data_IF_850451913184
#
_entry.id   IF_850451913184
#
_cell.length_a   1.000
_cell.length_b   1.000
_cell.length_c   1.000
_cell.angle_alpha   90.00
_cell.angle_beta   90.00
_cell.angle_gamma   90.00
#
_symmetry.space_group_name_H-M   'P 1'
#
loop_
_entity.id
_entity.type
_entity.pdbx_description
1 polymer ?
#
# COMPACT_ATOMS: atom_id res chain seq x y z
N UNK A 1 9.57 33.07 -51.74
CA UNK A 1 10.75 32.37 -51.73
C UNK A 1 10.05 31.60 -50.25
N UNK A 2 9.80 30.07 -50.72
CA UNK A 2 10.50 29.03 -50.82
C UNK A 2 11.11 28.39 -49.61
N UNK A 3 11.01 27.00 -48.74
CA UNK A 3 9.70 25.99 -49.26
C UNK A 3 9.10 25.11 -48.13
N UNK A 4 8.66 24.42 -48.19
CA UNK A 4 8.42 23.02 -47.79
C UNK A 4 8.53 22.07 -48.45
N UNK A 5 8.84 20.74 -48.51
CA UNK A 5 8.76 20.24 -47.39
C UNK A 5 9.67 18.91 -47.34
N UNK A 6 9.18 17.59 -45.57
CA UNK A 6 9.18 16.42 -46.19
C UNK A 6 8.85 15.48 -44.95
N UNK A 7 8.61 14.13 -45.07
CA UNK A 7 7.59 13.51 -45.06
C UNK A 7 8.19 12.11 -44.22
N UNK A 8 7.54 11.74 -43.25
CA UNK A 8 8.08 10.16 -42.46
C UNK A 8 8.15 8.88 -43.76
N UNK A 9 7.65 7.91 -43.54
CA UNK A 9 8.37 7.30 -42.14
C UNK A 9 8.86 5.82 -42.15
N UNK A 10 8.96 5.12 -41.03
CA UNK A 10 9.72 3.54 -41.21
C UNK A 10 9.48 2.66 -40.26
N UNK A 11 8.12 2.27 -40.56
CA UNK A 11 7.85 0.90 -40.13
C UNK A 11 8.89 -0.05 -40.64
N UNK A 12 8.86 -1.30 -39.98
CA UNK A 12 9.85 -2.49 -40.08
C UNK A 12 8.38 -3.67 -39.60
N UNK A 13 8.18 -3.96 -41.11
CA UNK A 13 7.18 -4.94 -41.02
C UNK A 13 8.26 -6.04 -41.01
N UNK A 14 7.98 -7.36 -40.54
CA UNK A 14 8.67 -8.88 -41.25
C UNK A 14 8.02 -10.03 -40.25
N UNK A 15 6.75 -9.84 -41.05
CA UNK A 15 6.07 -11.79 -41.06
C UNK A 15 6.84 -12.27 -41.62
N UNK A 16 7.22 -13.65 -41.01
CA UNK A 16 7.95 -14.98 -41.57
C UNK A 16 7.79 -16.42 -40.83
N UNK A 17 6.93 -16.94 -41.17
CA UNK A 17 6.84 -17.97 -40.63
C UNK A 17 7.26 -19.53 -41.09
N UNK A 18 7.53 -20.31 -40.26
CA UNK A 18 8.76 -21.50 -40.75
C UNK A 18 7.98 -22.02 -41.60
N UNK A 19 8.92 -23.60 -42.22
CA UNK A 19 8.87 -25.14 -41.20
C UNK A 19 9.98 -25.65 -41.77
N UNK A 20 10.03 -26.70 -41.00
CA UNK A 20 10.00 -28.36 -41.08
C UNK A 20 11.71 -29.01 -41.57
N UNK A 21 11.98 -29.97 -40.89
CA UNK A 21 12.27 -31.28 -41.63
C UNK A 21 11.77 -32.26 -40.33
N UNK A 22 11.09 -33.32 -41.29
CA UNK A 22 11.15 -34.91 -41.34
C UNK A 22 11.98 -35.33 -41.96
N UNK A 23 12.75 -36.63 -41.65
CA UNK A 23 12.07 -37.71 -41.90
C UNK A 23 13.42 -38.71 -41.60
N UNK A 24 13.32 -40.22 -41.87
CA UNK A 24 12.08 -41.16 -41.57
C UNK A 24 12.35 -42.83 -41.35
N UNK A 25 12.05 -43.49 -41.45
CA UNK A 25 12.30 -44.73 -41.46
C UNK A 25 13.81 -45.82 -41.30
N UNK A 26 14.06 -47.33 -41.33
CA UNK A 26 13.41 -48.42 -40.78
C UNK A 26 13.75 -49.79 -40.91
N UNK A 27 13.87 -50.37 -40.19
CA UNK A 27 13.56 -52.02 -40.70
C UNK A 27 15.14 -52.72 -40.31
N UNK A 28 15.33 -53.56 -39.45
CA UNK A 28 15.36 -55.10 -39.39
C UNK A 28 16.54 -55.58 -40.10
N UNK A 29 17.06 -56.43 -40.46
CA UNK A 29 17.15 -58.28 -40.07
C UNK A 29 18.82 -59.23 -39.96
N UNK A 30 18.57 -59.81 -38.65
CA UNK A 30 17.74 -61.35 -38.38
C UNK A 30 18.23 -61.80 -37.56
N UNK A 31 17.35 -63.14 -37.10
CA UNK A 31 17.78 -64.48 -36.27
C UNK A 31 19.70 -64.77 -36.92
N UNK A 32 19.73 -65.43 -35.83
CA UNK A 32 19.41 -66.40 -34.34
C UNK A 32 20.52 -67.38 -33.73
N UNK A 33 20.22 -67.55 -32.15
CA UNK A 33 20.33 -69.15 -32.14
C UNK A 33 19.52 -69.21 -30.64
N UNK A 34 18.74 -70.76 -30.29
CA UNK A 34 18.80 -71.15 -29.30
C UNK A 34 19.87 -71.52 -27.95
N UNK A 35 19.67 -71.50 -26.89
CA UNK A 35 18.95 -71.85 -25.70
C UNK A 35 19.26 -71.02 -24.45
N UNK A 36 18.84 -71.20 -23.36
CA UNK A 36 17.83 -72.64 -22.56
C UNK A 36 16.95 -71.82 -21.82
N UNK A 37 16.56 -73.12 -20.75
CA UNK A 37 15.27 -72.42 -19.62
C UNK A 37 15.55 -72.14 -18.41
N UNK A 38 15.92 -71.48 -18.18
CA UNK A 38 15.81 -71.04 -16.78
C UNK A 38 14.50 -70.79 -16.01
N UNK A 39 14.68 -70.39 -14.75
CA UNK A 39 13.04 -70.82 -13.76
C UNK A 39 12.57 -69.39 -13.75
N UNK A 40 11.59 -68.83 -13.00
CA UNK A 40 10.78 -68.08 -13.37
C UNK A 40 11.17 -67.51 -11.72
N UNK A 41 12.07 -66.55 -11.20
CA UNK A 41 11.33 -66.36 -9.71
C UNK A 41 10.06 -65.83 -9.88
N UNK A 42 9.70 -65.64 -8.40
CA UNK A 42 8.37 -65.59 -7.99
C UNK A 42 8.52 -64.05 -8.33
N UNK A 43 6.93 -63.37 -8.86
CA UNK A 43 6.60 -61.92 -8.59
C UNK A 43 6.82 -61.58 -7.59
N UNK A 44 7.65 -60.80 -6.66
CA UNK A 44 7.88 -60.03 -5.62
C UNK A 44 6.48 -59.17 -5.99
N UNK A 45 5.73 -58.54 -5.10
CA UNK A 45 4.40 -57.98 -4.96
C UNK A 45 5.47 -56.72 -5.48
N UNK A 46 5.49 -55.64 -6.55
CA UNK A 46 5.40 -54.05 -6.57
C UNK A 46 4.13 -53.75 -4.87
N UNK A 47 4.68 -53.23 -4.08
CA UNK A 47 4.35 -52.66 -3.44
C UNK A 47 3.74 -51.35 -3.90
N UNK A 48 2.35 -50.76 -4.30
CA UNK A 48 1.72 -50.01 -4.52
C UNK A 48 2.49 -48.77 -3.71
N UNK A 49 2.88 -47.32 -4.06
CA UNK A 49 3.05 -46.53 -3.09
C UNK A 49 1.82 -46.25 -2.47
N UNK A 50 1.77 -46.17 -1.02
CA UNK A 50 0.85 -45.59 -0.03
C UNK A 50 0.34 -44.43 -0.82
N UNK A 51 -0.87 -44.12 -1.41
CA UNK A 51 -0.94 -42.88 -1.23
C UNK A 51 -0.95 -41.68 -0.02
N UNK A 52 -0.10 -40.20 0.14
CA UNK A 52 -0.13 -40.08 1.37
C UNK A 52 -1.02 -40.00 2.30
N UNK A 53 -1.49 -40.53 3.18
CA UNK A 53 -2.36 -40.63 4.21
C UNK A 53 -2.78 -39.00 4.58
N UNK A 54 -3.90 -38.66 3.79
CA UNK A 54 -4.61 -37.56 4.08
C UNK A 54 -4.73 -36.72 5.23
N UNK A 55 -3.66 -35.62 5.45
CA UNK A 55 -3.70 -35.08 6.64
C UNK A 55 -5.03 -34.54 6.67
N UNK A 56 -5.69 -34.86 8.31
CA UNK A 56 -7.21 -34.70 8.39
C UNK A 56 -6.58 -33.49 8.65
N UNK A 57 -7.91 -32.33 8.29
CA UNK A 57 -7.50 -30.63 8.01
C UNK A 57 -8.00 -30.12 8.99
N UNK A 58 -8.97 -30.78 9.50
CA UNK A 58 -9.74 -30.36 11.53
C UNK A 58 -8.37 -31.08 12.02
N UNK A 59 -7.67 -31.58 12.08
CA UNK A 59 -6.43 -31.82 13.08
C UNK A 59 -5.68 -30.74 13.62
N UNK A 60 -5.56 -29.73 12.29
CA UNK A 60 -4.65 -29.12 12.25
C UNK A 60 -5.44 -27.37 13.13
N UNK A 61 -4.82 -26.82 13.99
CA UNK A 61 -5.56 -25.65 14.97
C UNK A 61 -5.63 -24.46 13.62
N UNK A 62 -7.05 -24.10 13.95
CA UNK A 62 -7.31 -23.05 13.10
C UNK A 62 -6.05 -22.24 13.48
N UNK A 63 -6.33 -21.37 12.03
CA UNK A 63 -5.25 -20.47 11.54
C UNK A 63 -5.64 -19.19 12.48
N UNK A 64 -4.87 -17.94 13.34
CA UNK A 64 -4.95 -17.00 14.37
C UNK A 64 -6.06 -16.43 13.46
N UNK A 65 -7.12 -15.49 13.96
CA UNK A 65 -8.39 -14.68 13.46
C UNK A 65 -7.20 -13.86 13.11
N UNK A 66 -7.71 -13.00 12.11
CA UNK A 66 -7.13 -11.49 11.80
C UNK A 66 -7.35 -10.61 12.60
N UNK A 67 -6.58 -9.55 13.33
CA UNK A 67 -6.50 -8.72 14.02
C UNK A 67 -7.65 -7.86 13.10
N UNK A 68 -8.82 -7.54 13.82
CA UNK A 68 -9.60 -6.27 13.37
C UNK A 68 -8.94 -4.74 13.06
N UNK A 69 -8.81 -4.24 11.99
CA UNK A 69 -8.19 -2.75 11.81
C UNK A 69 -8.26 -1.75 12.61
N UNK A 70 -7.05 -1.32 13.08
CA UNK A 70 -6.59 -0.17 13.42
C UNK A 70 -7.40 0.94 12.74
N UNK A 71 -8.83 1.50 13.45
CA UNK A 71 -9.71 2.51 13.50
C UNK A 71 -9.47 3.79 13.27
N UNK A 72 -8.93 3.94 14.79
CA UNK A 72 -8.53 5.48 15.62
C UNK A 72 -7.11 5.07 16.63
N UNK A 73 -6.14 6.69 16.61
CA UNK A 73 -5.32 6.62 17.49
C UNK A 73 -6.14 7.21 19.00
N UNK A 74 -5.82 6.62 20.22
CA UNK A 74 -6.11 7.12 21.41
C UNK A 74 -5.53 8.55 21.80
N UNK A 75 -6.13 9.63 22.63
CA UNK A 75 -5.58 10.96 22.32
C UNK A 75 -4.07 10.93 23.79
N UNK A 76 -3.84 9.45 24.72
CA UNK A 76 -2.90 9.54 25.39
C UNK A 76 -1.80 9.38 24.28
N UNK A 77 -2.11 8.43 23.68
CA UNK A 77 -1.36 7.25 23.17
C UNK A 77 -0.52 8.32 21.50
N UNK A 78 -1.22 9.20 20.69
CA UNK A 78 -0.09 10.67 20.46
C UNK A 78 0.20 11.70 21.21
N UNK A 79 0.07 11.17 22.17
CA UNK A 79 0.14 12.62 23.33
C UNK A 79 -0.18 14.02 22.50
N UNK A 80 -2.03 13.88 22.55
CA UNK A 80 -2.29 14.76 21.84
C UNK A 80 -3.05 15.97 22.70
N UNK A 81 -2.34 17.32 21.96
CA UNK A 81 -2.22 18.42 23.34
C UNK A 81 -2.32 19.28 22.23
N UNK A 82 -3.42 20.61 22.78
CA UNK A 82 -3.61 21.75 22.04
C UNK A 82 -2.06 22.92 22.56
N UNK A 83 -1.97 23.56 21.47
CA UNK A 83 -1.04 24.75 21.51
C UNK A 83 -1.67 25.74 21.14
N UNK A 84 -0.96 27.32 21.89
CA UNK A 84 -1.27 28.49 21.39
C UNK A 84 -0.84 28.70 19.84
N UNK A 85 -2.02 29.44 19.24
CA UNK A 85 -1.56 29.70 17.86
C UNK A 85 -0.69 30.90 17.56
N UNK A 86 -0.39 31.22 18.76
CA UNK A 86 0.73 32.91 18.55
C UNK A 86 1.88 32.55 18.37
N UNK A 87 2.14 30.75 18.48
CA UNK A 87 3.71 30.77 17.85
C UNK A 87 3.67 30.00 16.83
N UNK A 88 2.93 30.47 15.64
CA UNK A 88 3.66 29.99 14.46
C UNK A 88 4.15 30.46 13.34
N UNK A 89 4.74 30.47 12.53
CA UNK A 89 5.14 31.57 11.33
C UNK A 89 5.51 30.72 9.69
N UNK A 90 5.40 30.80 8.96
CA UNK A 90 5.51 30.06 7.54
C UNK A 90 6.75 29.73 7.84
N UNK A 91 8.02 30.74 8.14
CA UNK A 91 9.08 30.59 8.14
C UNK A 91 9.70 29.71 9.36
N UNK A 92 8.94 28.66 9.76
CA UNK A 92 9.48 28.19 10.94
C UNK A 92 9.75 27.01 10.42
N UNK A 93 11.04 26.47 10.94
CA UNK A 93 11.83 25.45 11.14
C UNK A 93 10.85 24.33 11.43
N UNK A 94 10.96 22.61 10.16
CA UNK A 94 10.45 21.69 11.00
C UNK A 94 10.50 21.28 12.53
N UNK A 95 9.65 20.61 12.87
CA UNK A 95 9.75 20.04 14.67
C UNK A 95 9.12 18.72 14.87
N UNK A 96 9.86 17.50 15.11
CA UNK A 96 9.31 16.21 15.07
C UNK A 96 8.04 16.22 15.56
N UNK A 97 6.96 17.13 15.48
CA UNK A 97 5.45 16.96 15.52
C UNK A 97 4.73 17.45 14.19
N UNK A 98 3.41 16.73 14.06
CA UNK A 98 2.44 17.28 12.95
C UNK A 98 1.55 17.99 13.61
N UNK A 99 0.47 19.05 12.95
CA UNK A 99 -0.01 19.82 13.44
C UNK A 99 -1.51 19.58 12.87
N UNK A 100 -2.50 19.50 13.33
CA UNK A 100 -3.92 19.49 13.14
C UNK A 100 -4.55 20.70 13.37
N UNK A 101 -5.03 21.73 12.17
CA UNK A 101 -5.87 23.19 12.77
C UNK A 101 -7.58 22.92 12.43
N UNK A 102 -7.81 23.05 13.45
CA UNK A 102 -9.27 22.42 13.34
C UNK A 102 -10.40 23.75 14.26
N UNK A 103 -11.80 23.24 14.13
CA UNK A 103 -12.59 23.94 15.56
C UNK A 103 -12.39 23.36 16.77
N UNK A 104 -13.05 24.69 18.00
CA UNK A 104 -13.06 24.18 18.92
C UNK A 104 -13.65 23.11 19.24
N UNK A 105 -15.18 22.34 18.75
CA UNK A 105 -15.91 21.54 19.19
C UNK A 105 -15.27 20.80 18.62
N UNK A 106 -14.42 20.16 17.27
CA UNK A 106 -14.11 19.01 16.87
C UNK A 106 -12.53 18.99 17.48
N UNK A 107 -11.95 20.08 17.88
CA UNK A 107 -10.51 19.89 18.72
C UNK A 107 -11.02 19.02 19.83
N UNK A 108 -12.10 19.18 20.78
CA UNK A 108 -12.59 18.64 22.07
C UNK A 108 -12.98 17.30 21.95
N UNK A 109 -13.39 16.84 21.01
CA UNK A 109 -14.25 15.39 20.14
C UNK A 109 -12.77 14.88 20.17
N UNK A 110 -11.83 14.94 19.47
CA UNK A 110 -10.56 14.69 19.23
C UNK A 110 -9.59 14.31 20.10
N UNK A 111 -9.46 15.37 21.23
CA UNK A 111 -9.29 15.39 22.56
C UNK A 111 -9.66 14.16 23.55
N UNK A 112 -10.78 14.19 23.52
CA UNK A 112 -11.83 13.06 24.21
C UNK A 112 -11.87 11.69 23.79
N UNK A 113 -12.04 11.74 22.46
CA UNK A 113 -11.88 10.42 21.92
C UNK A 113 -10.44 10.03 20.83
N UNK A 114 -9.85 10.67 20.85
CA UNK A 114 -8.54 10.18 19.84
C UNK A 114 -9.19 10.35 18.72
N UNK A 115 -7.68 10.43 17.99
CA UNK A 115 -7.70 10.67 16.29
C UNK A 115 -8.19 9.66 15.11
N UNK A 116 -9.46 9.97 14.43
CA UNK A 116 -9.94 8.68 13.82
C UNK A 116 -8.83 8.21 12.49
N UNK A 117 -8.90 6.96 11.88
CA UNK A 117 -8.31 6.59 10.61
C UNK A 117 -9.11 6.40 9.85
N UNK A 118 -9.30 7.33 8.65
CA UNK A 118 -10.12 7.33 7.60
C UNK A 118 -9.73 7.70 6.62
N UNK A 119 -10.37 6.53 5.46
CA UNK A 119 -9.83 6.84 3.74
C UNK A 119 -11.13 7.80 3.14
N UNK A 120 -12.03 8.00 3.60
CA UNK A 120 -12.82 9.16 2.63
C UNK A 120 -12.11 10.72 3.27
N UNK A 121 -11.97 10.49 3.90
CA UNK A 121 -12.27 11.92 4.91
C UNK A 121 -10.85 11.88 6.06
N UNK A 122 -9.74 11.58 5.54
CA UNK A 122 -8.57 11.69 6.52
C UNK A 122 -8.28 12.80 6.77
N UNK A 123 -7.77 12.63 8.10
CA UNK A 123 -7.77 13.67 9.11
C UNK A 123 -5.83 14.52 8.17
N UNK A 124 -5.80 15.88 7.63
CA UNK A 124 -5.02 16.67 6.94
C UNK A 124 -3.81 17.01 8.65
N UNK A 125 -2.84 16.71 8.48
CA UNK A 125 -1.40 16.77 9.48
C UNK A 125 -0.18 17.60 8.62
N UNK A 126 0.04 19.00 9.22
CA UNK A 126 1.07 20.32 8.43
C UNK A 126 2.24 20.23 9.32
N UNK A 127 3.34 19.76 8.52
CA UNK A 127 4.71 20.66 9.86
C UNK A 127 4.21 21.80 9.88
N UNK A 128 4.85 22.28 11.03
CA UNK A 128 5.07 23.59 11.41
C UNK A 128 4.84 24.59 10.92
N UNK A 129 5.48 24.70 9.80
CA UNK A 129 5.30 25.99 8.71
C UNK A 129 3.91 26.58 8.15
N UNK A 130 3.46 25.28 7.79
CA UNK A 130 2.13 25.40 7.25
C UNK A 130 0.69 26.01 8.27
N UNK A 131 0.97 25.39 9.44
CA UNK A 131 -0.50 26.44 10.71
C UNK A 131 -0.93 27.85 10.47
N UNK A 132 0.84 28.39 9.81
CA UNK A 132 -0.09 29.52 9.92
C UNK A 132 -0.92 30.10 8.56
N UNK A 133 -0.36 29.32 7.79
CA UNK A 133 -1.20 29.51 6.28
C UNK A 133 -2.77 28.80 6.31
N UNK A 134 -2.65 27.83 7.40
CA UNK A 134 -3.98 26.93 7.30
C UNK A 134 -4.56 28.05 8.47
N UNK A 135 -4.41 28.26 9.57
CA UNK A 135 -4.94 29.04 10.22
C UNK A 135 -5.64 30.46 9.45
N UNK A 136 -4.68 31.05 8.93
CA UNK A 136 -5.41 32.26 8.07
C UNK A 136 -6.87 31.90 6.98
N UNK A 137 -6.32 30.56 6.47
CA UNK A 137 -7.39 29.94 5.38
C UNK A 137 -8.83 29.60 6.52
N UNK A 138 -8.66 29.20 7.79
CA UNK A 138 -9.76 28.81 8.71
C UNK A 138 -10.76 30.47 9.00
N UNK A 139 -10.13 31.30 9.14
CA UNK A 139 -10.27 33.08 8.91
C UNK A 139 -10.54 33.61 7.88
N UNK A 140 -10.82 33.17 6.75
CA UNK A 140 -10.88 33.83 5.63
C UNK A 140 -12.07 33.27 5.20
N UNK A 141 -12.83 32.19 5.74
CA UNK A 141 -14.28 31.30 4.83
C UNK A 141 -14.79 32.25 5.52
N UNK A 142 -15.58 32.91 4.82
CA UNK A 142 -16.67 34.17 4.91
C UNK A 142 -17.82 33.95 6.30
N UNK A 143 -17.53 35.21 7.62
CA UNK A 143 -18.33 34.40 8.83
C UNK A 143 -19.71 34.81 8.45
N UNK A 144 -20.08 33.60 8.51
CA UNK A 144 -21.61 32.69 8.71
C UNK A 144 -22.18 33.15 10.23
N UNK A 145 -23.14 33.16 10.77
CA UNK A 145 -23.97 33.40 12.03
C UNK A 145 -22.85 32.62 13.07
N UNK A 146 -21.88 31.59 12.91
CA UNK A 146 -20.75 30.67 13.30
C UNK A 146 -19.40 30.78 12.85
N UNK A 147 -18.65 32.08 12.41
CA UNK A 147 -17.34 32.17 12.85
C UNK A 147 -16.80 31.15 14.12
N UNK A 148 -15.77 30.19 14.15
CA UNK A 148 -15.57 29.70 14.86
C UNK A 148 -13.74 29.43 14.97
N UNK A 149 -13.77 29.98 16.64
CA UNK A 149 -12.15 29.63 17.05
C UNK A 149 -11.28 28.75 16.63
N UNK A 150 -9.87 28.87 15.94
CA UNK A 150 -9.56 27.21 14.95
C UNK A 150 -8.34 27.90 15.91
N UNK A 151 -8.22 26.11 16.61
CA UNK A 151 -7.46 25.68 17.35
C UNK A 151 -6.41 24.95 17.02
N UNK A 152 -5.31 24.87 17.41
CA UNK A 152 -3.91 24.06 16.89
C UNK A 152 -4.15 23.03 17.94
N UNK A 153 -4.16 21.38 17.20
CA UNK A 153 -3.64 20.18 17.90
C UNK A 153 -2.21 19.74 17.59
N UNK A 154 -1.62 19.34 18.31
CA UNK A 154 -0.14 18.71 18.00
C UNK A 154 0.17 17.19 18.03
N UNK A 155 0.61 16.46 17.41
CA UNK A 155 1.12 15.13 17.80
C UNK A 155 2.37 14.84 17.61
N UNK A 156 2.97 13.54 17.51
CA UNK A 156 4.62 13.49 17.15
C UNK A 156 4.42 12.38 15.90
N UNK A 157 5.10 12.64 15.02
CA UNK A 157 5.24 12.47 13.55
C UNK A 157 5.69 11.22 14.06
N UNK A 158 6.63 10.45 14.96
CA UNK A 158 6.89 9.41 14.76
C UNK A 158 5.94 7.94 15.15
N UNK A 159 5.02 8.49 16.36
CA UNK A 159 3.82 7.88 16.32
C UNK A 159 2.54 7.79 15.17
N UNK A 160 2.49 8.25 14.26
CA UNK A 160 1.52 8.40 12.94
C UNK A 160 2.53 7.87 12.01
N UNK A 161 3.49 7.71 12.22
CA UNK A 161 4.32 7.47 10.76
C UNK A 161 3.97 6.58 9.82
N UNK A 162 3.75 5.35 10.35
CA UNK A 162 2.93 3.97 9.59
C UNK A 162 1.77 4.12 8.77
N UNK A 163 1.39 5.00 9.60
CA UNK A 163 -0.39 5.16 8.88
C UNK A 163 -0.84 6.92 8.25
N UNK A 164 0.83 7.20 8.00
CA UNK A 164 0.68 8.60 6.97
C UNK A 164 1.00 8.00 5.46
N UNK A 165 -0.08 8.81 4.40
CA UNK A 165 0.75 8.88 3.13
C UNK A 165 1.81 8.62 2.81
N UNK A 166 2.93 8.75 2.44
CA UNK A 166 4.18 8.86 2.21
C UNK A 166 4.80 10.26 1.07
N UNK A 167 3.72 10.64 0.05
CA UNK A 167 3.95 11.57 -0.54
C UNK A 167 2.94 12.28 -0.11
N UNK A 168 3.79 13.98 0.50
CA UNK A 168 2.87 14.95 1.30
C UNK A 168 2.20 15.72 0.03
N UNK A 169 0.48 15.67 0.23
CA UNK A 169 -0.84 16.40 -0.16
C UNK A 169 -0.69 17.63 0.25
N UNK A 170 -1.00 18.44 -0.58
CA UNK A 170 -1.60 20.12 0.15
C UNK A 170 -0.39 20.88 0.12
N UNK A 171 0.85 20.49 -0.10
CA UNK A 171 2.51 21.49 0.27
C UNK A 171 2.24 22.75 -0.29
N UNK A 172 2.28 23.04 -1.44
CA UNK A 172 2.06 24.26 -2.30
C UNK A 172 0.93 25.19 -1.58
N UNK A 173 -0.47 24.90 -1.12
CA UNK A 173 -1.76 25.32 -0.45
C UNK A 173 -1.27 25.76 0.85
N UNK A 174 -0.17 25.10 1.90
CA UNK A 174 0.07 25.33 2.89
C UNK A 174 1.75 26.04 3.20
N UNK A 175 2.20 25.55 2.17
CA UNK A 175 3.71 26.27 2.15
C UNK A 175 4.49 25.67 2.77
N UNK A 176 4.15 23.96 3.39
CA UNK A 176 4.69 23.18 4.09
C UNK A 176 4.23 21.91 3.54
N UNK A 177 5.21 20.55 4.16
CA UNK A 177 4.78 19.15 3.85
C UNK A 177 3.22 19.32 4.55
N UNK A 178 2.41 18.75 4.07
CA UNK A 178 0.99 18.49 4.64
C UNK A 178 0.93 16.60 4.39
N UNK A 179 0.27 15.89 5.28
CA UNK A 179 0.27 14.15 5.65
C UNK A 179 -1.18 14.19 5.60
N UNK A 180 -2.01 13.26 4.70
CA UNK A 180 -3.20 12.53 4.83
C UNK A 180 -2.56 11.20 6.50
N UNK A 181 -3.67 11.41 6.96
CA UNK A 181 -3.98 10.24 8.36
C UNK A 181 -4.88 9.20 8.03
N UNK A 182 -4.97 8.26 6.75
CA UNK A 182 -5.51 7.20 5.80
C UNK A 182 -5.36 6.15 6.25
N UNK A 183 -4.35 5.90 7.23
CA UNK A 183 -4.39 3.87 7.74
C UNK A 183 -3.32 3.49 7.23
N UNK A 184 -2.79 2.85 8.06
CA UNK A 184 -1.69 1.58 7.15
C UNK A 184 -2.14 0.91 5.95
N UNK A 185 -1.25 0.85 5.00
CA UNK A 185 -1.21 -0.03 3.36
C UNK A 185 -1.34 -1.60 3.75
N UNK A 186 -0.67 -1.99 5.01
CA UNK A 186 -0.43 -2.95 5.16
C UNK A 186 -1.90 -4.38 5.06
N UNK A 187 -2.88 -3.82 4.99
CA UNK A 187 -4.54 -4.32 4.88
C UNK A 187 -4.56 -4.65 3.82
N UNK A 188 -3.79 -4.77 2.40
CA UNK A 188 -4.17 -5.00 0.65
C UNK A 188 -3.41 -6.30 0.49
N UNK A 189 -2.02 -7.15 1.23
CA UNK A 189 -1.95 -8.45 0.77
C UNK A 189 -2.68 -9.60 1.67
#
# INVERSE_FOLDING_TARGET
>A
MTRKPGRPPAQSDLLGAPPGHETVAADRKTKARRTARAARPRSEGVKKPEPPLQADLFTSPLPPRPRPPRTRFDAEELRLSVVPASGFSAQAAPDSWLYLVTDTEDASHLLANGLPLRKIYPPLLTERGGVAHWLMKMTEDPPGLFATTPVVLRLRRAMVAGWLEPDPDHSAEFSAPCYLLSGSRQEQD
#
